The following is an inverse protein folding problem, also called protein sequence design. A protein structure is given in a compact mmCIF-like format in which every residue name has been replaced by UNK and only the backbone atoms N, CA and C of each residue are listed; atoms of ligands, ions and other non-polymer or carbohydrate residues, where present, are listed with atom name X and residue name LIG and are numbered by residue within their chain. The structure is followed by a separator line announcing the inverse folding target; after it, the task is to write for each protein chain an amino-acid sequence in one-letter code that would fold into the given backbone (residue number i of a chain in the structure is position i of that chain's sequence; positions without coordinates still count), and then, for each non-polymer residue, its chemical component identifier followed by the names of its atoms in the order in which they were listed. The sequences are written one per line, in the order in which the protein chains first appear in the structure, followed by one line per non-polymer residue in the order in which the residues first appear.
data_IF_427356759348
#
_entry.id   IF_427356759348
#
_cell.length_a   1.000
_cell.length_b   1.000
_cell.length_c   1.000
_cell.angle_alpha   90.00
_cell.angle_beta   90.00
_cell.angle_gamma   90.00
#
_symmetry.space_group_name_H-M   'P 1'
#
loop_
_entity.id
_entity.type
_entity.pdbx_description
1 polymer ?
#
# COMPACT_ATOMS: atom_id res chain seq x y z
N UNK A 1 21.44 36.99 -61.38
CA UNK A 1 23.14 36.68 -60.65
C UNK A 1 23.08 36.69 -59.45
N UNK A 2 22.94 36.02 -58.42
CA UNK A 2 23.38 35.98 -57.58
C UNK A 2 22.31 34.71 -56.47
N UNK A 3 23.59 33.53 -56.15
CA UNK A 3 23.30 32.38 -56.38
C UNK A 3 23.44 32.73 -54.24
N UNK A 4 22.33 32.19 -53.41
CA UNK A 4 22.16 32.20 -52.38
C UNK A 4 22.65 31.10 -51.63
N UNK A 5 23.94 30.70 -51.47
CA UNK A 5 24.14 29.01 -51.48
C UNK A 5 23.98 29.46 -49.86
N UNK A 6 23.35 29.28 -48.95
CA UNK A 6 23.34 28.77 -47.09
C UNK A 6 23.62 27.86 -46.77
N UNK A 7 25.41 28.12 -46.61
CA UNK A 7 25.77 26.98 -46.22
C UNK A 7 25.15 26.01 -44.52
N UNK A 8 24.37 25.18 -44.13
CA UNK A 8 23.91 24.62 -43.00
C UNK A 8 25.01 23.71 -42.33
N UNK A 9 25.58 24.61 -41.36
CA UNK A 9 27.03 23.63 -40.97
C UNK A 9 25.99 22.72 -40.07
N UNK A 10 26.46 21.72 -40.17
CA UNK A 10 25.96 20.39 -38.90
C UNK A 10 27.20 20.73 -37.94
N UNK A 11 26.37 20.68 -36.44
CA UNK A 11 26.91 20.81 -35.30
C UNK A 11 27.84 19.46 -35.20
N UNK A 12 29.22 19.20 -35.63
CA UNK A 12 29.95 17.66 -35.34
C UNK A 12 29.96 17.66 -33.64
N UNK A 13 28.64 17.28 -33.10
CA UNK A 13 28.19 16.90 -31.68
C UNK A 13 29.29 15.47 -31.74
N UNK A 14 30.42 16.02 -31.47
CA UNK A 14 32.06 15.02 -31.24
C UNK A 14 31.11 14.14 -29.70
N UNK A 15 32.01 12.28 -29.91
CA UNK A 15 31.87 11.17 -28.95
C UNK A 15 32.34 12.02 -27.77
N UNK A 16 32.83 13.21 -27.46
CA UNK A 16 33.41 13.20 -25.92
C UNK A 16 32.18 13.78 -25.10
N UNK A 17 31.21 14.14 -26.04
CA UNK A 17 30.03 15.31 -24.99
C UNK A 17 29.53 13.96 -24.55
N UNK A 18 29.05 12.28 -24.86
CA UNK A 18 28.49 11.72 -24.55
C UNK A 18 28.90 11.15 -23.33
N UNK A 19 30.54 10.57 -23.24
CA UNK A 19 31.47 10.13 -22.02
C UNK A 19 31.05 11.03 -21.06
N UNK A 20 31.06 12.08 -20.98
CA UNK A 20 31.02 13.30 -19.87
C UNK A 20 29.82 13.11 -18.76
N UNK A 21 28.80 12.99 -19.93
CA UNK A 21 27.57 12.47 -19.54
C UNK A 21 27.02 11.40 -18.47
N UNK A 22 27.84 10.19 -19.11
CA UNK A 22 27.76 9.14 -18.56
C UNK A 22 28.59 8.96 -17.22
N UNK A 23 29.73 9.47 -16.79
CA UNK A 23 30.65 9.42 -16.01
C UNK A 23 30.03 10.67 -14.59
N UNK A 24 29.03 11.49 -14.91
CA UNK A 24 28.91 12.41 -14.20
C UNK A 24 27.38 11.63 -13.78
N UNK A 25 26.66 10.81 -14.23
CA UNK A 25 25.52 10.39 -14.01
C UNK A 25 25.67 8.84 -12.99
N UNK A 26 27.23 8.23 -13.49
CA UNK A 26 27.35 7.29 -12.43
C UNK A 26 27.95 7.73 -11.29
N UNK A 27 28.54 9.26 -11.43
CA UNK A 27 28.91 9.75 -9.71
C UNK A 27 27.79 9.82 -9.40
N UNK A 28 26.17 10.54 -9.52
CA UNK A 28 25.10 11.24 -8.82
C UNK A 28 24.73 9.78 -8.36
N UNK A 29 24.75 8.57 -9.00
CA UNK A 29 24.07 7.50 -8.72
C UNK A 29 25.22 6.71 -7.29
N UNK A 30 26.36 7.42 -7.79
CA UNK A 30 27.16 6.07 -6.51
C UNK A 30 27.04 7.33 -5.52
N UNK A 31 27.09 8.69 -5.38
CA UNK A 31 26.75 9.13 -4.52
C UNK A 31 25.14 9.13 -3.47
N UNK A 32 23.98 9.38 -4.81
CA UNK A 32 22.81 8.13 -3.56
C UNK A 32 22.75 7.41 -3.29
N UNK A 33 23.60 6.13 -3.62
CA UNK A 33 23.62 4.46 -3.29
C UNK A 33 24.71 4.80 -1.89
N UNK A 34 25.91 5.84 -1.42
CA UNK A 34 26.25 6.21 -0.50
C UNK A 34 25.77 6.91 0.37
N UNK A 35 24.92 7.56 0.03
CA UNK A 35 23.81 8.46 1.32
C UNK A 35 22.36 7.49 1.51
N UNK A 36 21.73 6.42 1.07
CA UNK A 36 21.24 5.58 1.39
C UNK A 36 21.86 4.58 2.23
N UNK A 37 22.91 4.33 1.71
CA UNK A 37 23.69 3.36 3.04
C UNK A 37 24.08 3.14 4.49
N UNK A 38 24.13 5.01 4.66
CA UNK A 38 24.48 5.37 5.76
C UNK A 38 23.32 5.39 6.57
N UNK A 39 21.93 5.27 6.24
CA UNK A 39 20.91 5.16 6.64
C UNK A 39 20.55 3.53 7.71
N UNK A 40 20.79 2.83 7.00
CA UNK A 40 21.23 1.45 7.04
C UNK A 40 21.68 1.52 8.45
N UNK A 41 22.49 1.71 9.06
CA UNK A 41 24.18 2.34 9.81
C UNK A 41 24.09 2.85 10.84
N UNK A 42 23.39 4.28 10.87
CA UNK A 42 23.36 5.34 11.38
C UNK A 42 22.35 5.34 12.47
N UNK A 43 23.10 5.23 13.65
CA UNK A 43 22.73 6.13 14.97
C UNK A 43 21.84 7.18 15.25
N UNK A 44 21.19 7.31 15.70
CA UNK A 44 20.36 8.21 15.77
C UNK A 44 20.62 9.73 15.62
N UNK A 45 21.72 10.26 16.01
CA UNK A 45 22.68 11.20 15.80
C UNK A 45 23.12 10.89 14.16
N UNK A 46 23.76 9.86 13.83
CA UNK A 46 24.06 10.16 12.48
C UNK A 46 23.49 9.77 11.36
N UNK A 47 21.84 9.65 11.66
CA UNK A 47 20.47 9.66 10.71
C UNK A 47 20.88 11.07 10.52
N UNK A 48 20.25 11.96 11.47
CA UNK A 48 20.05 14.05 10.86
C UNK A 48 21.74 14.01 9.99
N UNK A 49 22.70 13.46 9.82
CA UNK A 49 23.60 13.64 9.55
C UNK A 49 23.41 13.11 7.55
N UNK A 50 22.96 11.93 7.56
CA UNK A 50 22.80 11.23 6.32
C UNK A 50 21.18 11.50 5.81
N UNK A 51 20.20 12.49 6.44
CA UNK A 51 19.30 13.17 6.40
C UNK A 51 19.47 14.41 5.06
N UNK A 52 20.67 15.44 5.70
CA UNK A 52 20.88 16.58 5.54
C UNK A 52 21.74 16.48 4.06
N UNK A 53 23.18 15.30 4.06
CA UNK A 53 23.65 14.77 3.13
C UNK A 53 22.45 14.66 2.06
N UNK A 54 21.49 13.93 1.90
CA UNK A 54 20.53 13.52 0.88
C UNK A 54 19.54 14.63 0.18
N UNK A 55 19.05 15.48 1.72
CA UNK A 55 18.46 16.52 1.53
C UNK A 55 19.92 17.38 0.57
N UNK A 56 20.80 17.94 0.70
CA UNK A 56 21.60 18.61 -0.13
C UNK A 56 21.80 17.89 -1.53
N UNK A 57 21.63 16.84 -2.05
CA UNK A 57 22.16 15.99 -3.21
C UNK A 57 20.73 16.36 -3.86
N UNK A 58 19.66 16.00 -2.83
CA UNK A 58 18.12 15.98 -3.95
C UNK A 58 17.53 17.73 -4.11
N UNK A 59 18.38 19.32 -3.37
CA UNK A 59 18.04 20.51 -3.87
C UNK A 59 18.90 21.24 -4.72
N UNK A 60 20.44 19.89 -5.02
CA UNK A 60 21.21 20.66 -5.65
C UNK A 60 20.73 20.55 -7.60
N UNK A 61 21.95 21.07 -8.42
CA UNK A 61 21.63 21.23 -9.62
C UNK A 61 20.95 20.15 -10.54
N UNK A 62 20.98 18.61 -9.95
CA UNK A 62 20.46 17.64 -10.60
C UNK A 62 19.41 16.84 -9.84
N UNK A 63 18.84 17.67 -8.86
CA UNK A 63 17.74 17.04 -8.21
C UNK A 63 16.64 16.01 -7.99
N UNK A 64 16.03 16.49 -9.28
CA UNK A 64 15.20 15.47 -10.12
C UNK A 64 15.75 14.17 -10.47
N UNK A 65 17.16 14.38 -11.38
CA UNK A 65 17.73 12.98 -11.18
C UNK A 65 18.15 12.08 -10.29
N UNK A 66 18.80 12.81 -9.04
CA UNK A 66 18.95 12.02 -8.13
C UNK A 66 17.61 11.48 -7.41
N UNK A 67 16.61 12.14 -7.40
CA UNK A 67 15.32 11.73 -6.82
C UNK A 67 15.19 10.73 -7.10
N UNK A 68 14.74 10.21 -8.50
CA UNK A 68 14.67 9.07 -9.66
C UNK A 68 15.41 7.71 -8.81
N UNK A 69 16.84 8.64 -8.90
CA UNK A 69 18.15 7.47 -8.32
C UNK A 69 17.66 6.68 -7.06
N UNK A 70 17.22 7.77 -6.43
CA UNK A 70 17.51 7.72 -4.04
C UNK A 70 15.87 6.60 -4.29
N UNK A 71 14.55 6.65 -5.11
CA UNK A 71 13.53 5.92 -5.46
C UNK A 71 13.64 4.77 -5.37
N UNK A 72 14.68 4.60 -6.78
CA UNK A 72 14.86 3.40 -7.59
C UNK A 72 15.86 2.65 -6.35
N UNK A 73 16.92 2.91 -5.42
CA UNK A 73 17.66 2.34 -4.56
C UNK A 73 16.47 2.02 -3.27
N UNK A 74 15.45 3.11 -3.14
CA UNK A 74 15.04 3.23 -1.70
C UNK A 74 14.04 1.60 -1.32
N UNK A 75 13.36 1.13 -3.33
CA UNK A 75 12.38 0.26 -3.15
C UNK A 75 13.10 -1.36 -3.12
N UNK A 76 14.49 -1.19 -2.92
CA UNK A 76 15.18 -2.60 -2.51
C UNK A 76 15.76 -2.55 -1.16
N UNK A 77 15.52 -1.53 -0.14
CA UNK A 77 16.33 -1.73 1.47
C UNK A 77 15.02 -2.01 2.19
N UNK A 78 15.42 -1.81 3.28
CA UNK A 78 14.03 -2.29 4.87
C UNK A 78 13.66 -1.21 4.58
N UNK A 79 12.25 -1.86 5.17
CA UNK A 79 10.71 -1.06 5.48
C UNK A 79 10.85 0.37 6.17
N UNK A 80 12.11 0.57 7.34
CA UNK A 80 12.43 2.02 8.06
C UNK A 80 13.22 2.48 7.41
N UNK A 81 14.13 2.48 6.71
CA UNK A 81 15.20 2.71 5.76
C UNK A 81 14.74 3.47 4.63
N UNK A 82 13.31 3.03 3.94
CA UNK A 82 12.23 3.67 3.02
C UNK A 82 11.56 4.52 3.53
N UNK A 83 10.93 4.37 4.97
CA UNK A 83 9.90 5.54 5.12
C UNK A 83 11.11 6.74 5.56
N UNK A 84 12.63 6.38 6.42
CA UNK A 84 13.03 8.05 6.55
C UNK A 84 13.56 8.28 5.06
N UNK A 85 13.94 7.39 4.10
CA UNK A 85 13.94 8.18 3.23
C UNK A 85 13.01 8.74 2.28
N UNK A 86 11.85 8.30 2.02
CA UNK A 86 10.59 8.87 1.87
C UNK A 86 10.38 10.01 2.22
N UNK A 87 10.72 10.46 3.82
CA UNK A 87 10.05 11.25 4.38
C UNK A 87 11.50 13.13 3.62
N UNK A 88 12.66 12.14 3.61
CA UNK A 88 13.32 13.35 2.88
C UNK A 88 12.95 13.55 1.80
N UNK A 89 12.86 13.07 1.15
CA UNK A 89 12.10 13.01 -0.38
C UNK A 89 10.93 14.07 -0.68
N UNK A 90 9.95 13.54 0.57
CA UNK A 90 8.96 14.97 1.01
C UNK A 90 9.42 16.52 1.24
N UNK A 91 10.36 16.47 2.14
CA UNK A 91 10.84 17.51 2.30
C UNK A 91 11.86 18.38 2.05
N UNK A 92 12.38 17.39 0.65
CA UNK A 92 13.29 18.41 -0.27
C UNK A 92 12.47 17.80 -1.39
N UNK A 93 10.83 18.02 -1.43
CA UNK A 93 10.01 17.99 -2.49
C UNK A 93 10.48 19.63 -2.73
N UNK A 94 10.41 20.50 -4.04
CA UNK A 94 10.18 21.85 -4.17
C UNK A 94 8.89 22.32 -3.66
N UNK A 95 8.54 23.21 -2.78
CA UNK A 95 7.92 23.95 -1.98
C UNK A 95 6.62 24.33 -3.81
N UNK A 96 6.28 23.47 -4.02
CA UNK A 96 5.07 23.77 -5.77
C UNK A 96 4.18 23.84 -5.18
N UNK A 97 3.67 25.42 -5.61
CA UNK A 97 3.23 26.44 -4.39
C UNK A 97 2.43 26.00 -3.88
N UNK A 98 1.85 26.37 -2.93
CA UNK A 98 1.16 25.98 -2.00
C UNK A 98 -0.36 25.58 -2.27
N UNK A 99 -1.17 24.40 -2.12
CA UNK A 99 -2.06 24.25 -2.47
C UNK A 99 -2.81 25.28 -2.16
N UNK A 100 -3.58 26.04 -3.42
CA UNK A 100 -4.61 26.82 -3.15
C UNK A 100 -5.34 26.49 -2.04
N UNK A 101 -5.47 26.96 -0.61
CA UNK A 101 -6.36 26.34 0.20
C UNK A 101 -7.45 25.85 -0.51
N UNK A 102 -7.10 24.34 0.06
CA UNK A 102 -8.31 23.35 -0.52
C UNK A 102 -9.75 24.36 0.05
N UNK A 103 -10.59 24.79 -0.56
CA UNK A 103 -12.04 25.41 0.03
C UNK A 103 -12.28 24.67 1.25
N UNK A 104 -12.56 24.77 2.08
CA UNK A 104 -12.95 24.48 3.77
C UNK A 104 -13.59 23.42 3.16
N UNK A 105 -13.81 21.97 3.27
CA UNK A 105 -14.60 21.44 3.08
C UNK A 105 -16.19 21.64 3.43
N UNK A 106 -17.21 22.09 2.79
CA UNK A 106 -18.19 22.57 2.87
C UNK A 106 -18.40 21.79 4.15
N UNK A 107 -18.74 21.68 5.28
CA UNK A 107 -19.15 21.02 6.18
C UNK A 107 -20.18 20.16 5.05
N UNK A 108 -19.43 18.65 5.83
CA UNK A 108 -20.73 18.01 4.42
C UNK A 108 -21.98 17.67 5.65
N UNK A 109 -22.85 17.77 4.79
CA UNK A 109 -24.23 17.97 5.22
C UNK A 109 -24.19 16.67 6.28
N UNK A 110 -24.57 17.10 7.62
CA UNK A 110 -24.50 16.05 8.53
C UNK A 110 -25.47 14.66 8.10
N UNK A 111 -24.32 13.59 8.18
CA UNK A 111 -25.43 12.14 7.34
C UNK A 111 -26.28 12.25 7.61
N UNK A 112 -27.15 12.58 7.26
CA UNK A 112 -28.74 12.24 7.78
C UNK A 112 -28.30 10.40 7.99
N UNK A 113 -29.11 10.40 9.30
CA UNK A 113 -28.93 9.60 9.93
C UNK A 113 -29.98 8.22 9.82
N UNK A 114 -29.66 7.69 8.31
CA UNK A 114 -30.31 6.07 7.78
C UNK A 114 -29.68 5.44 7.58
N UNK A 115 -29.40 4.68 8.27
CA UNK A 115 -28.85 2.85 7.93
C UNK A 115 -27.87 2.45 8.34
N UNK A 116 -26.74 2.99 8.90
CA UNK A 116 -25.75 2.47 9.12
C UNK A 116 -25.81 2.19 10.63
N UNK A 117 -26.67 2.14 11.53
CA UNK A 117 -27.22 1.94 13.12
C UNK A 117 -27.36 0.34 12.81
N UNK A 118 -27.39 -0.40 11.80
CA UNK A 118 -27.38 -1.99 12.05
C UNK A 118 -26.30 -2.37 12.52
N UNK A 119 -25.07 -1.81 11.70
CA UNK A 119 -24.07 -2.67 11.72
C UNK A 119 -23.10 -2.78 12.84
N UNK A 120 -23.80 -2.14 13.98
CA UNK A 120 -22.82 -2.45 15.64
C UNK A 120 -23.31 -3.11 16.52
N UNK A 121 -25.21 -3.14 16.31
CA UNK A 121 -25.49 -4.22 17.07
C UNK A 121 -25.18 -5.40 17.47
N UNK A 122 -24.20 -5.69 18.97
CA UNK A 122 -23.60 -6.78 18.79
C UNK A 122 -24.42 -8.13 18.78
N UNK A 123 -24.11 -9.01 17.52
CA UNK A 123 -24.72 -10.07 16.91
C UNK A 123 -25.16 -11.14 18.15
N UNK A 124 -26.30 -11.21 18.68
CA UNK A 124 -26.56 -12.24 19.78
C UNK A 124 -26.66 -13.77 19.08
N UNK A 125 -26.40 -15.13 19.85
CA UNK A 125 -26.68 -16.47 19.09
C UNK A 125 -28.36 -16.76 18.58
N UNK A 126 -29.20 -15.63 18.91
CA UNK A 126 -30.85 -15.91 18.49
C UNK A 126 -30.82 -15.47 17.24
N UNK A 127 -29.51 -14.54 16.81
CA UNK A 127 -29.61 -13.72 15.09
C UNK A 127 -28.98 -14.70 14.13
N UNK A 128 -28.13 -15.71 14.65
CA UNK A 128 -27.44 -16.98 13.92
C UNK A 128 -28.27 -18.01 13.58
N UNK A 129 -28.06 -18.51 12.11
CA UNK A 129 -28.83 -19.47 11.92
C UNK A 129 -27.73 -20.90 11.59
N UNK A 130 -28.27 -21.80 12.09
CA UNK A 130 -26.71 -23.02 11.87
C UNK A 130 -27.10 -23.41 10.19
N UNK A 131 -26.06 -23.54 9.53
CA UNK A 131 -26.21 -23.90 8.04
C UNK A 131 -25.24 -25.21 7.35
N UNK A 132 -24.38 -25.42 8.73
CA UNK A 132 -23.72 -26.74 8.88
C UNK A 132 -23.31 -27.31 10.36
N UNK A 133 -23.41 -28.43 10.58
CA UNK A 133 -23.11 -28.65 11.85
C UNK A 133 -22.44 -30.14 11.79
N UNK A 134 -20.90 -30.01 11.61
CA UNK A 134 -19.96 -31.35 11.83
C UNK A 134 -20.01 -31.88 12.77
N UNK A 135 -19.91 -33.25 13.38
CA UNK A 135 -19.29 -33.97 14.38
C UNK A 135 -17.72 -33.74 15.01
N UNK A 136 -17.12 -33.34 14.06
CA UNK A 136 -15.94 -32.94 14.33
C UNK A 136 -15.82 -31.71 15.16
N UNK A 137 -16.87 -31.31 15.33
CA UNK A 137 -17.07 -29.55 16.00
C UNK A 137 -17.11 -28.78 14.99
N UNK A 138 -17.44 -28.52 14.21
CA UNK A 138 -17.07 -27.33 13.15
C UNK A 138 -18.80 -26.67 12.94
N UNK A 139 -19.19 -25.68 12.92
CA UNK A 139 -20.60 -25.08 13.11
C UNK A 139 -20.30 -24.05 12.13
N UNK A 140 -21.14 -23.47 11.24
CA UNK A 140 -21.51 -22.53 10.16
C UNK A 140 -22.52 -22.14 10.16
N UNK A 141 -23.04 -20.67 10.89
CA UNK A 141 -23.43 -20.00 11.05
C UNK A 141 -23.82 -19.07 9.96
N UNK A 142 -25.08 -18.76 9.40
CA UNK A 142 -25.66 -17.06 8.50
C UNK A 142 -26.13 -16.13 9.86
N UNK A 143 -25.91 -15.15 9.46
CA UNK A 143 -27.10 -14.16 9.72
C UNK A 143 -28.35 -14.04 9.62
N UNK A 144 -29.34 -14.07 9.93
CA UNK A 144 -30.54 -14.50 9.40
C UNK A 144 -30.98 -13.10 8.90
N UNK A 145 -30.22 -11.90 8.80
CA UNK A 145 -30.42 -10.83 8.18
C UNK A 145 -28.94 -10.14 7.70
N UNK A 146 -28.98 -10.38 6.40
CA UNK A 146 -27.58 -10.19 5.65
C UNK A 146 -26.82 -11.42 5.47
N UNK A 147 -25.70 -10.97 4.55
CA UNK A 147 -24.70 -11.57 4.84
C UNK A 147 -23.53 -12.14 5.04
N UNK A 148 -23.16 -12.28 6.58
CA UNK A 148 -22.49 -12.27 7.34
C UNK A 148 -22.32 -13.84 7.71
N UNK A 149 -20.81 -14.02 7.59
CA UNK A 149 -21.04 -15.75 8.14
C UNK A 149 -20.20 -15.85 9.40
N UNK A 150 -20.36 -16.77 10.44
CA UNK A 150 -19.94 -17.10 11.48
C UNK A 150 -19.19 -18.52 11.34
N UNK A 151 -17.85 -19.05 11.46
CA UNK A 151 -17.89 -20.45 12.54
C UNK A 151 -17.17 -20.37 13.02
N UNK A 152 -17.96 -21.53 14.21
CA UNK A 152 -17.36 -22.13 15.18
C UNK A 152 -16.76 -23.32 15.27
N UNK A 153 -15.60 -23.44 15.81
CA UNK A 153 -14.52 -24.72 16.21
C UNK A 153 -14.20 -24.96 17.69
N UNK A 154 -14.30 -26.44 17.91
CA UNK A 154 -13.53 -26.65 19.47
C UNK A 154 -12.44 -26.64 19.20
N UNK A 155 -11.21 -25.81 19.81
CA UNK A 155 -9.83 -25.86 19.80
C UNK A 155 -9.66 -27.17 20.66
N UNK A 156 -8.68 -28.03 19.71
CA UNK A 156 -8.39 -29.40 20.09
C UNK A 156 -7.53 -29.32 21.50
N UNK A 157 -7.17 -28.22 22.09
CA UNK A 157 -6.16 -28.13 22.95
C UNK A 157 -6.62 -27.77 24.57
N UNK A 158 -7.73 -27.16 24.20
CA UNK A 158 -8.62 -26.52 25.27
C UNK A 158 -10.09 -27.08 25.07
N UNK A 159 -10.36 -27.54 24.36
CA UNK A 159 -12.25 -27.96 24.95
C UNK A 159 -12.83 -27.18 24.39
N UNK A 160 -12.60 -25.68 24.55
CA UNK A 160 -13.49 -24.54 23.95
C UNK A 160 -14.29 -24.27 22.44
N UNK A 161 -15.53 -23.99 22.40
CA UNK A 161 -15.77 -22.85 21.54
C UNK A 161 -15.25 -21.93 20.98
N UNK A 162 -14.37 -21.93 19.58
CA UNK A 162 -14.28 -20.56 19.41
C UNK A 162 -14.51 -20.38 18.30
N UNK A 163 -15.72 -18.81 18.38
CA UNK A 163 -16.16 -18.26 16.84
C UNK A 163 -15.53 -17.23 16.41
N UNK A 164 -15.51 -17.19 15.07
CA UNK A 164 -15.03 -16.17 14.15
C UNK A 164 -15.93 -15.42 13.07
N UNK A 165 -15.52 -14.78 12.72
CA UNK A 165 -16.66 -13.76 11.14
C UNK A 165 -15.87 -14.19 10.17
N UNK A 166 -16.30 -14.89 9.07
CA UNK A 166 -15.74 -15.36 8.34
C UNK A 166 -16.13 -14.28 6.68
N UNK A 167 -14.92 -14.02 6.39
CA UNK A 167 -14.84 -13.28 4.96
C UNK A 167 -15.29 -13.86 4.20
N UNK A 168 -16.19 -13.16 3.01
CA UNK A 168 -16.99 -13.43 2.08
C UNK A 168 -15.91 -14.61 0.48
N UNK A 169 -14.50 -14.40 0.37
CA UNK A 169 -13.90 -15.71 0.21
C UNK A 169 -13.68 -16.47 0.46
N UNK A 170 -13.49 -16.56 2.25
CA UNK A 170 -13.13 -17.71 3.23
C UNK A 170 -14.71 -18.76 2.93
N UNK A 171 -15.75 -18.03 3.31
CA UNK A 171 -17.16 -18.89 3.06
C UNK A 171 -17.37 -19.49 1.28
N UNK A 172 -16.59 -19.33 0.81
CA UNK A 172 -16.46 -19.64 -0.75
C UNK A 172 -15.46 -20.93 -0.44
N UNK A 173 -14.08 -20.51 -0.27
CA UNK A 173 -13.78 -21.52 -0.05
C UNK A 173 -13.81 -23.05 0.84
N UNK A 174 -14.47 -22.31 2.13
CA UNK A 174 -15.15 -23.61 2.98
C UNK A 174 -16.17 -23.91 2.60
N UNK A 175 -17.19 -23.44 1.18
CA UNK A 175 -18.56 -24.36 1.11
C UNK A 175 -17.91 -25.13 -0.48
N UNK A 176 -16.56 -24.80 -0.86
CA UNK A 176 -15.41 -25.92 -2.19
C UNK A 176 -15.47 -27.06 -1.44
N UNK A 177 -14.42 -26.69 -0.40
CA UNK A 177 -14.17 -27.83 0.48
C UNK A 177 -15.30 -29.00 0.77
N UNK A 178 -16.44 -28.23 1.59
CA UNK A 178 -17.38 -28.80 2.34
C UNK A 178 -18.46 -29.29 1.14
N UNK A 179 -18.11 -29.28 -0.24
CA UNK A 179 -19.13 -29.46 -1.32
C UNK A 179 -19.37 -31.11 -1.23
N UNK A 180 -20.84 -31.39 -1.30
CA UNK A 180 -21.02 -33.21 -0.72
C UNK A 180 -21.00 -33.72 0.54
N UNK A 181 -21.16 -32.70 1.47
CA UNK A 181 -21.28 -33.07 3.03
C UNK A 181 -22.59 -33.45 3.41
N UNK A 182 -22.67 -34.34 4.02
CA UNK A 182 -24.18 -34.60 4.24
C UNK A 182 -24.29 -33.62 5.76
N UNK A 183 -23.95 -32.75 6.01
CA UNK A 183 -23.80 -31.80 7.34
C UNK A 183 -24.27 -30.71 7.06
N UNK A 184 -24.78 -30.33 5.83
CA UNK A 184 -25.70 -28.69 5.50
C UNK A 184 -26.70 -29.28 5.89
N UNK A 185 -27.18 -28.04 6.45
CA UNK A 185 -28.95 -27.84 6.74
C UNK A 185 -29.36 -27.16 5.57
N UNK A 186 -30.41 -27.68 5.28
CA UNK A 186 -31.35 -26.97 4.10
C UNK A 186 -31.81 -26.02 4.69
N UNK A 187 -31.42 -24.74 3.58
CA UNK A 187 -31.99 -23.77 4.35
C UNK A 187 -33.78 -23.28 4.07
N UNK A 188 -34.57 -23.22 5.48
CA UNK A 188 -35.95 -23.35 5.67
C UNK A 188 -36.57 -22.29 4.39
N UNK A 189 -35.65 -21.48 3.61
CA UNK A 189 -36.32 -20.25 3.48
C UNK A 189 -35.60 -20.75 1.51
N UNK A 190 -35.14 -21.84 1.62
CA UNK A 190 -34.95 -22.05 0.20
C UNK A 190 -35.66 -23.36 -0.52
N UNK A 191 -36.54 -23.65 -0.12
CA UNK A 191 -37.50 -24.44 -0.48
C UNK A 191 -39.46 -23.84 -0.73
N UNK A 192 -39.08 -22.74 -1.27
CA UNK A 192 -40.52 -22.01 -1.96
C UNK A 192 -40.36 -21.47 -3.32
#
# INVERSE_FOLDING_TARGET
MTDSSEAEGRPSGGPETLSRGAAAQAALEQAAAAAVARFRRASEEQLQVARAELTALLTGENGETVRGIVEKIARGELLEVQWEVEEVLEEAAPASGAPEPEPEPEPEPEPEPEAEAEAERPLTAADLMPVYEDPRGLVLYKTKEGDRWFATQVDPRTGQPQTFELRSHEVSQLRMQLQGSPYWRVDPATTM
#
